data_IF_128131101547
#
_entry.id   IF_128131101547
#
_cell.length_a   1.000
_cell.length_b   1.000
_cell.length_c   1.000
_cell.angle_alpha   90.00
_cell.angle_beta   90.00
_cell.angle_gamma   90.00
#
_symmetry.space_group_name_H-M   'P 1'
#
loop_
_entity.id
_entity.type
_entity.pdbx_description
1 polymer ?
#
# COMPACT_ATOMS: atom_id res chain seq x y z
N UNK A 1 1.11 -17.77 -16.18
CA UNK A 1 1.81 -17.40 -15.14
C UNK A 1 0.94 -18.13 -14.32
N UNK A 2 1.56 -18.40 -12.83
CA UNK A 2 0.44 -18.23 -11.71
C UNK A 2 -0.23 -17.27 -10.93
N UNK A 3 -1.23 -17.52 -10.57
CA UNK A 3 -1.58 -15.63 -9.97
C UNK A 3 -0.61 -15.24 -8.84
N UNK A 4 0.01 -13.86 -9.55
CA UNK A 4 0.79 -13.30 -8.49
C UNK A 4 0.54 -13.36 -6.81
N UNK A 5 -0.89 -13.37 -6.45
CA UNK A 5 -1.30 -13.78 -5.18
C UNK A 5 -1.08 -14.99 -4.83
N UNK A 6 -0.51 -16.22 -5.55
CA UNK A 6 -0.40 -17.58 -5.19
C UNK A 6 0.95 -17.37 -4.70
N UNK A 7 2.07 -16.60 -4.64
CA UNK A 7 3.29 -16.47 -4.33
C UNK A 7 3.34 -15.70 -2.83
N UNK A 8 2.49 -15.39 -2.17
CA UNK A 8 2.29 -14.55 -1.06
C UNK A 8 3.22 -15.00 0.24
N UNK A 9 3.85 -14.02 0.51
CA UNK A 9 4.67 -14.58 2.08
C UNK A 9 4.78 -13.37 2.78
N UNK A 10 4.80 -13.65 3.92
CA UNK A 10 4.56 -12.74 5.11
C UNK A 10 5.70 -12.90 5.74
N UNK A 11 6.82 -12.25 5.42
CA UNK A 11 8.54 -12.52 6.68
C UNK A 11 8.69 -11.41 7.23
N UNK A 12 8.17 -10.14 6.24
CA UNK A 12 8.27 -8.89 7.18
C UNK A 12 7.62 -8.35 6.57
N UNK A 13 6.09 -8.69 5.63
CA UNK A 13 5.42 -7.66 5.19
C UNK A 13 3.78 -8.15 5.57
N UNK A 14 3.09 -7.39 5.38
CA UNK A 14 1.09 -7.59 6.54
C UNK A 14 0.38 -8.55 5.78
N UNK A 15 0.44 -8.29 4.23
CA UNK A 15 -0.50 -8.95 3.15
C UNK A 15 0.40 -10.06 2.14
N UNK A 16 1.67 -10.14 1.91
CA UNK A 16 2.31 -11.55 1.22
C UNK A 16 3.21 -10.95 0.32
N UNK A 17 3.07 -9.11 0.22
CA UNK A 17 3.92 -8.23 -0.55
C UNK A 17 5.72 -9.01 -0.62
N UNK A 18 6.11 -9.61 0.21
CA UNK A 18 7.53 -10.37 0.05
C UNK A 18 7.51 -11.30 -1.03
N UNK A 19 6.91 -12.19 -1.12
CA UNK A 19 7.03 -13.11 -2.02
C UNK A 19 6.04 -12.61 -3.65
N UNK A 20 5.33 -11.39 -3.17
CA UNK A 20 4.72 -10.51 -4.74
C UNK A 20 5.90 -9.87 -5.34
N UNK A 21 6.37 -9.08 -4.52
CA UNK A 21 7.59 -8.46 -4.81
C UNK A 21 8.88 -9.59 -5.63
N UNK A 22 9.46 -10.17 -5.00
CA UNK A 22 10.19 -11.31 -5.55
C UNK A 22 9.48 -11.68 -6.97
N UNK A 23 8.31 -12.03 -6.83
CA UNK A 23 8.03 -12.52 -8.76
C UNK A 23 7.85 -11.48 -9.33
N UNK A 24 7.52 -10.20 -9.28
CA UNK A 24 7.35 -9.23 -10.34
C UNK A 24 9.13 -8.92 -10.40
N UNK A 25 9.86 -8.49 -9.69
CA UNK A 25 11.44 -8.31 -9.77
C UNK A 25 11.71 -9.27 -10.76
N UNK A 26 11.48 -10.86 -10.34
CA UNK A 26 12.08 -11.75 -10.83
C UNK A 26 11.48 -12.02 -12.79
N UNK A 27 10.77 -11.50 -12.83
CA UNK A 27 9.76 -11.21 -14.28
C UNK A 27 10.35 -10.18 -14.68
N UNK A 28 10.67 -8.53 -14.27
CA UNK A 28 11.32 -7.88 -15.37
C UNK A 28 12.68 -7.35 -15.14
N UNK A 29 12.93 -7.89 -13.97
CA UNK A 29 14.48 -7.72 -13.82
C UNK A 29 15.05 -6.48 -12.99
N UNK A 30 16.14 -6.44 -12.84
CA UNK A 30 17.06 -5.94 -11.54
C UNK A 30 17.68 -5.09 -11.73
N UNK A 31 18.21 -4.71 -13.07
CA UNK A 31 19.81 -4.22 -12.81
C UNK A 31 20.42 -2.96 -12.07
N UNK A 32 20.10 -2.69 -11.05
CA UNK A 32 20.21 -1.83 -10.25
C UNK A 32 20.52 -2.23 -8.97
N UNK A 33 19.33 -3.28 -8.83
CA UNK A 33 19.44 -3.46 -7.72
C UNK A 33 19.00 -2.86 -5.92
N UNK A 34 18.35 -1.21 -6.04
CA UNK A 34 18.16 -0.05 -5.55
C UNK A 34 16.38 0.01 -5.56
N UNK A 35 16.13 0.23 -4.34
CA UNK A 35 14.63 0.22 -3.72
C UNK A 35 14.52 1.56 -2.78
N UNK A 36 13.35 1.92 -2.86
CA UNK A 36 13.45 3.15 -1.78
C UNK A 36 11.69 3.03 -1.27
N UNK A 37 11.77 3.76 0.20
CA UNK A 37 10.77 3.36 0.48
C UNK A 37 10.46 4.46 1.70
N UNK A 38 8.63 5.06 1.16
CA UNK A 38 8.01 6.28 1.66
C UNK A 38 7.35 5.46 2.98
N UNK A 39 7.47 6.21 3.92
CA UNK A 39 6.76 5.76 5.32
C UNK A 39 7.39 4.89 6.01
N UNK A 40 8.89 4.66 5.81
CA UNK A 40 9.74 3.49 6.16
C UNK A 40 9.27 3.32 7.66
N UNK A 41 9.46 3.90 8.50
CA UNK A 41 8.56 3.70 10.05
C UNK A 41 9.83 3.32 10.71
N UNK A 42 10.17 2.02 10.88
CA UNK A 42 11.28 1.93 11.70
C UNK A 42 12.19 0.82 10.77
N UNK A 43 11.60 1.29 9.62
CA UNK A 43 11.95 0.41 8.22
C UNK A 43 12.42 -1.41 8.43
N UNK A 44 11.54 -2.26 9.70
CA UNK A 44 11.66 -3.36 9.66
C UNK A 44 9.87 -4.16 9.70
N UNK A 45 9.08 -3.82 10.43
CA UNK A 45 7.51 -3.82 10.80
C UNK A 45 7.13 -3.30 9.45
N UNK A 46 6.82 -4.61 8.70
CA UNK A 46 6.18 -3.50 7.68
C UNK A 46 6.06 -3.35 6.25
N UNK A 47 7.87 -3.58 6.18
CA UNK A 47 8.26 -2.84 5.44
C UNK A 47 8.58 -3.83 4.11
N UNK A 48 8.22 -2.88 2.58
CA UNK A 48 8.22 -3.95 1.20
C UNK A 48 9.40 -4.00 1.58
N UNK A 49 10.45 -3.22 1.55
CA UNK A 49 12.10 -3.32 1.21
C UNK A 49 12.89 -4.05 2.10
N UNK A 50 12.99 -4.44 3.09
CA UNK A 50 13.37 -4.93 3.99
C UNK A 50 13.92 -6.50 3.63
N UNK A 51 13.21 -7.21 3.18
CA UNK A 51 13.35 -8.46 2.12
C UNK A 51 15.02 -8.17 1.28
N UNK A 52 14.87 -7.15 0.54
CA UNK A 52 15.90 -6.85 -1.06
C UNK A 52 16.72 -5.86 -0.04
N UNK A 53 16.64 -5.60 0.92
CA UNK A 53 17.81 -4.95 1.77
C UNK A 53 18.40 -6.32 2.39
N UNK A 54 17.93 -7.68 3.14
CA UNK A 54 18.81 -8.36 3.44
C UNK A 54 19.31 -9.38 2.16
N UNK A 55 18.91 -8.96 0.93
CA UNK A 55 19.47 -9.52 -0.30
C UNK A 55 20.69 -8.77 -0.69
N UNK A 56 21.20 -8.07 -0.24
CA UNK A 56 22.38 -6.31 -0.48
C UNK A 56 21.82 -5.83 -1.43
N UNK A 57 20.87 -5.50 -1.60
CA UNK A 57 19.68 -3.86 -2.44
C UNK A 57 20.06 -2.94 -1.57
N UNK A 58 20.78 -1.94 -2.20
CA UNK A 58 21.02 -0.29 -1.76
C UNK A 58 19.57 0.20 -1.87
N UNK A 59 19.40 0.70 -0.13
CA UNK A 59 18.18 1.49 -0.56
C UNK A 59 17.96 2.75 0.30
N UNK A 60 16.81 3.53 -0.04
CA UNK A 60 16.82 5.04 0.60
C UNK A 60 15.32 4.56 1.23
N UNK A 61 15.56 4.70 2.68
CA UNK A 61 14.13 4.92 3.69
C UNK A 61 13.82 5.62 4.10
N UNK A 62 12.56 6.64 3.65
CA UNK A 62 12.53 7.96 3.96
C UNK A 62 11.55 7.83 5.01
N UNK A 63 11.19 8.53 6.18
CA UNK A 63 10.60 8.53 7.32
C UNK A 63 10.33 9.99 7.97
N UNK A 64 9.39 10.72 8.05
CA UNK A 64 8.36 11.81 8.30
C UNK A 64 8.72 12.36 9.50
N UNK A 65 8.39 11.40 10.21
CA UNK A 65 8.32 11.39 11.62
C UNK A 65 10.01 11.02 12.70
N UNK A 66 10.13 12.02 13.33
CA UNK A 66 11.67 12.31 14.01
C UNK A 66 11.74 10.78 14.93
N UNK A 67 10.74 10.05 15.86
CA UNK A 67 10.87 9.51 16.60
C UNK A 67 11.01 7.69 15.54
N UNK A 68 10.50 7.82 14.95
CA UNK A 68 10.18 6.63 13.75
C UNK A 68 11.54 6.75 13.10
N UNK A 69 12.39 7.82 12.67
CA UNK A 69 13.33 8.29 11.94
C UNK A 69 14.65 7.68 12.89
N UNK A 70 14.30 7.46 14.11
CA UNK A 70 15.33 7.24 15.56
C UNK A 70 15.20 5.82 15.40
N UNK A 71 14.04 4.95 15.12
CA UNK A 71 13.97 3.84 15.47
C UNK A 71 14.47 3.05 13.84
N UNK A 72 14.42 3.51 12.95
CA UNK A 72 15.06 3.21 11.49
C UNK A 72 16.37 3.36 11.64
N UNK A 73 17.09 4.53 12.04
CA UNK A 73 18.71 4.88 12.04
C UNK A 73 19.09 3.66 12.77
N UNK A 74 19.07 3.30 14.36
CA UNK A 74 19.24 1.77 15.00
C UNK A 74 19.11 0.95 14.51
N UNK A 75 18.02 0.45 13.61
CA UNK A 75 17.45 -0.73 12.84
C UNK A 75 18.50 -1.30 11.83
N UNK A 76 18.99 0.36 11.24
CA UNK A 76 20.25 -0.12 10.07
C UNK A 76 21.63 0.35 10.51
N UNK A 77 22.16 0.76 11.77
CA UNK A 77 23.22 1.12 12.44
C UNK A 77 24.32 0.30 11.72
N UNK A 78 25.57 0.61 11.00
CA UNK A 78 26.33 -0.55 10.20
C UNK A 78 25.98 -1.38 9.21
N UNK A 79 25.13 -0.62 8.56
CA UNK A 79 24.78 -0.80 7.13
C UNK A 79 24.80 0.04 6.17
N UNK A 80 25.98 0.42 5.20
CA UNK A 80 26.47 1.20 4.19
C UNK A 80 25.59 1.15 3.37
N UNK A 81 24.62 0.38 2.98
CA UNK A 81 23.86 0.18 1.89
C UNK A 81 22.33 0.85 1.89
N UNK A 82 21.81 1.15 3.77
CA UNK A 82 20.56 1.53 3.55
C UNK A 82 20.73 3.39 4.21
N UNK A 83 20.06 3.95 3.40
CA UNK A 83 20.41 5.81 3.56
C UNK A 83 19.03 5.83 4.40
N UNK A 84 18.97 6.11 5.89
CA UNK A 84 18.10 6.29 6.77
C UNK A 84 17.52 7.97 5.98
N UNK A 85 16.71 8.75 5.85
CA UNK A 85 16.59 9.70 6.05
C UNK A 85 15.13 10.63 6.50
N UNK A 86 15.34 11.35 7.44
CA UNK A 86 14.46 12.56 8.01
C UNK A 86 13.63 13.50 7.49
N UNK A 87 12.55 13.04 6.02
CA UNK A 87 11.92 14.14 5.48
C UNK A 87 10.54 13.76 5.14
N UNK A 88 9.81 14.84 4.66
CA UNK A 88 8.35 14.66 4.10
C UNK A 88 8.50 15.36 2.82
N UNK A 89 8.71 14.18 2.11
CA UNK A 89 8.47 14.47 0.44
C UNK A 89 7.83 15.36 0.08
N UNK A 90 7.92 15.89 -0.58
CA UNK A 90 6.79 17.22 -1.33
C UNK A 90 7.14 17.49 -2.90
N UNK A 91 6.42 18.64 -3.47
CA UNK A 91 6.65 18.47 -5.07
C UNK A 91 7.97 19.73 -5.24
N UNK A 92 8.94 19.95 -4.28
CA UNK A 92 9.55 21.23 -4.47
C UNK A 92 11.06 20.59 -3.64
N UNK A 93 11.56 21.13 -2.82
CA UNK A 93 13.04 20.92 -2.91
C UNK A 93 13.53 19.68 -2.31
N UNK A 94 12.35 18.71 -1.75
CA UNK A 94 12.16 17.68 -1.10
C UNK A 94 11.57 16.52 -2.13
N UNK A 95 11.56 16.61 -3.58
CA UNK A 95 10.84 15.74 -4.24
C UNK A 95 11.66 14.92 -4.29
N UNK A 96 11.15 13.33 -4.61
CA UNK A 96 11.93 12.09 -4.31
C UNK A 96 13.24 12.12 -5.48
N UNK A 97 13.18 12.47 -6.64
CA UNK A 97 14.23 12.73 -7.28
C UNK A 97 15.51 13.45 -6.73
N UNK A 98 15.10 14.71 -6.27
CA UNK A 98 15.88 15.51 -5.95
C UNK A 98 16.55 15.07 -4.29
N UNK A 99 15.84 14.07 -3.52
CA UNK A 99 16.42 13.07 -2.32
C UNK A 99 17.32 11.65 -3.21
N UNK A 100 16.81 10.95 -3.96
CA UNK A 100 17.60 10.04 -4.66
C UNK A 100 18.65 10.43 -5.19
N UNK A 101 18.90 11.60 -5.75
CA UNK A 101 20.39 12.35 -6.01
C UNK A 101 20.86 12.71 -5.41
N UNK A 102 20.52 13.05 -4.17
CA UNK A 102 21.58 13.45 -2.50
C UNK A 102 22.31 12.48 -2.29
N UNK A 103 21.74 11.09 -2.39
CA UNK A 103 22.33 10.07 -2.10
C UNK A 103 23.10 8.81 -3.32
N UNK A 104 23.13 9.82 -4.70
CA UNK A 104 23.87 9.12 -5.47
C UNK A 104 22.56 7.98 -6.17
N UNK A 105 21.47 7.79 -6.23
CA UNK A 105 20.93 6.49 -6.61
C UNK A 105 20.02 7.66 -7.97
N UNK A 106 20.84 7.03 -9.19
CA UNK A 106 19.88 7.79 -10.75
C UNK A 106 18.67 6.57 -10.65
N UNK A 107 18.80 5.19 -10.64
CA UNK A 107 17.69 4.60 -10.79
C UNK A 107 17.14 3.60 -10.46
N UNK A 108 15.86 3.09 -9.89
CA UNK A 108 15.05 2.71 -9.13
C UNK A 108 14.46 1.76 -9.56
N UNK A 109 14.93 0.15 -9.30
CA UNK A 109 14.19 -1.28 -9.30
C UNK A 109 13.07 -0.89 -8.82
N UNK A 110 12.85 -0.26 -7.57
CA UNK A 110 11.30 -0.52 -6.71
C UNK A 110 10.91 0.62 -5.98
N UNK A 111 10.12 0.91 -5.45
CA UNK A 111 9.47 2.38 -4.88
C UNK A 111 8.36 1.88 -4.32
N UNK A 112 8.17 1.98 -2.95
CA UNK A 112 6.85 1.38 -1.95
C UNK A 112 6.73 2.65 -1.65
N UNK A 113 5.52 2.59 -1.50
CA UNK A 113 4.74 4.44 -1.44
C UNK A 113 3.85 3.48 -0.15
N UNK A 114 3.69 4.05 1.31
CA UNK A 114 2.93 3.70 1.94
C UNK A 114 2.73 4.59 3.18
N UNK A 115 2.12 5.47 3.19
CA UNK A 115 2.07 7.04 3.85
C UNK A 115 0.41 7.40 4.38
N UNK A 116 -0.22 6.33 4.46
CA UNK A 116 -1.05 6.79 5.55
C UNK A 116 -2.63 7.36 4.65
N UNK A 117 -2.65 7.83 3.27
CA UNK A 117 -3.80 8.54 2.82
C UNK A 117 -3.17 9.28 1.87
N UNK A 118 -2.23 9.64 2.13
CA UNK A 118 -1.50 11.20 0.87
C UNK A 118 -0.72 10.11 -0.30
N UNK A 119 -1.27 8.84 -0.60
CA UNK A 119 -0.54 8.39 -1.24
C UNK A 119 -0.27 8.63 -2.88
N UNK A 120 -2.04 8.98 -2.96
CA UNK A 120 -2.30 9.41 -4.61
C UNK A 120 -1.85 10.53 -4.98
N UNK A 121 -2.17 11.48 -3.59
CA UNK A 121 -1.25 12.50 -3.77
C UNK A 121 0.59 13.09 -4.11
N UNK A 122 1.49 11.49 -3.70
CA UNK A 122 2.75 11.48 -3.86
C UNK A 122 2.55 10.78 -5.28
N UNK A 123 2.23 10.19 -5.61
CA UNK A 123 1.97 9.21 -7.16
C UNK A 123 1.82 10.59 -8.46
N UNK A 124 0.93 11.20 -7.93
CA UNK A 124 0.27 12.57 -9.26
C UNK A 124 1.85 13.31 -9.41
N UNK A 125 2.76 13.25 -8.40
CA UNK A 125 3.85 14.19 -7.94
C UNK A 125 5.44 13.25 -8.40
N UNK A 126 5.49 12.29 -8.58
CA UNK A 126 5.90 11.54 -9.04
C UNK A 126 7.36 11.89 -10.18
N UNK A 127 8.36 12.29 -10.06
CA UNK A 127 9.35 13.28 -10.77
C UNK A 127 10.80 12.10 -11.00
N UNK A 128 10.39 10.55 -10.59
CA UNK A 128 11.46 9.39 -11.13
C UNK A 128 10.38 8.34 -11.91
N UNK A 129 11.08 7.26 -12.91
CA UNK A 129 10.81 5.97 -13.22
C UNK A 129 11.13 5.49 -12.53
N UNK A 130 10.33 4.75 -11.49
CA UNK A 130 11.00 3.33 -10.74
C UNK A 130 10.32 2.25 -11.95
N UNK A 131 11.09 1.04 -11.96
CA UNK A 131 10.96 -0.19 -12.78
C UNK A 131 9.33 -0.75 -12.04
N UNK A 132 9.45 -0.85 -10.77
CA UNK A 132 8.18 -1.40 -10.26
C UNK A 132 7.67 -0.18 -9.06
N UNK A 133 6.47 0.52 -8.83
CA UNK A 133 6.07 0.73 -7.93
C UNK A 133 4.90 -0.23 -7.11
N UNK A 134 5.23 -0.33 -5.78
CA UNK A 134 4.30 -1.01 -4.69
C UNK A 134 3.41 0.42 -4.01
N UNK A 135 2.00 0.45 -4.01
CA UNK A 135 1.43 1.36 -3.38
C UNK A 135 0.20 1.03 -2.89
N UNK A 136 -0.06 1.92 -1.67
CA UNK A 136 -1.28 1.50 -0.50
C UNK A 136 -1.95 2.10 -1.33
N UNK A 137 -3.56 0.88 -1.49
CA UNK A 137 -4.48 1.59 -1.97
C UNK A 137 -5.79 0.82 -1.12
N UNK A 138 -6.07 1.76 -0.59
CA UNK A 138 -7.55 1.03 0.30
C UNK A 138 -8.36 0.35 -0.38
N UNK A 139 -8.86 -0.54 0.19
CA UNK A 139 -10.13 -1.87 -0.16
C UNK A 139 -11.09 -1.07 0.08
N UNK A 140 -11.39 -0.13 0.93
CA UNK A 140 -12.96 0.47 1.62
C UNK A 140 -13.41 0.31 -0.15
N UNK A 141 -12.90 1.37 -0.53
CA UNK A 141 -13.24 1.92 -2.07
C UNK A 141 -14.14 0.79 -2.89
N UNK A 142 -14.91 1.75 -3.52
CA UNK A 142 -15.44 0.83 -4.34
C UNK A 142 -14.74 0.62 -6.03
N UNK A 143 -13.93 -0.89 -6.39
CA UNK A 143 -13.21 -1.09 -7.39
C UNK A 143 -13.89 -0.35 -9.26
N UNK A 144 -15.11 -0.10 -9.12
CA UNK A 144 -15.58 0.75 -10.02
C UNK A 144 -16.03 2.45 -10.11
N UNK A 145 -15.48 2.83 -8.48
CA UNK A 145 -15.61 3.85 -8.37
C UNK A 145 -14.51 5.13 -9.02
N UNK A 146 -14.59 5.97 -9.90
CA UNK A 146 -13.92 6.80 -10.17
C UNK A 146 -14.08 8.70 -9.87
N UNK A 147 -14.93 8.13 -8.60
CA UNK A 147 -15.29 9.32 -7.93
C UNK A 147 -13.57 9.92 -6.78
N UNK A 148 -13.05 11.01 -7.14
CA UNK A 148 -12.08 11.86 -6.08
C UNK A 148 -12.72 12.35 -4.83
N UNK A 149 -12.39 11.72 -4.22
CA UNK A 149 -12.74 12.27 -2.56
C UNK A 149 -11.51 13.24 -2.36
N UNK A 150 -12.25 14.31 -1.16
CA UNK A 150 -11.76 15.30 -0.86
C UNK A 150 -10.53 14.88 -0.03
N UNK A 151 -9.57 15.83 -0.06
CA UNK A 151 -8.16 15.04 0.71
C UNK A 151 -8.20 15.03 2.30
N UNK A 152 -9.07 16.04 2.81
CA UNK A 152 -9.16 16.06 3.83
C UNK A 152 -9.82 14.86 4.83
N UNK A 153 -10.48 14.50 3.48
CA UNK A 153 -11.65 13.42 3.84
C UNK A 153 -10.97 12.35 3.26
N UNK A 154 -10.22 11.73 2.80
CA UNK A 154 -9.06 10.56 1.94
C UNK A 154 -7.64 10.53 3.36
N UNK A 155 -7.46 11.60 3.66
CA UNK A 155 -6.44 11.58 5.28
C UNK A 155 -6.37 10.19 6.28
N UNK A 156 -5.97 9.94 6.91
CA UNK A 156 -6.40 9.13 8.23
C UNK A 156 -6.63 7.75 7.53
N UNK A 157 -6.09 7.37 6.36
CA UNK A 157 -5.97 5.80 5.86
C UNK A 157 -7.74 5.55 5.26
N UNK A 158 -8.52 6.74 4.67
CA UNK A 158 -9.80 7.06 4.03
C UNK A 158 -8.84 6.41 2.31
N UNK A 159 -7.84 7.18 2.39
CA UNK A 159 -7.56 6.83 0.95
C UNK A 159 -8.47 7.40 -0.36
N UNK A 160 -8.13 7.02 -1.69
CA UNK A 160 -8.33 7.11 -2.72
C UNK A 160 -9.34 6.01 -3.53
N UNK A 161 -10.16 5.78 -4.29
CA UNK A 161 -10.25 4.58 -5.11
C UNK A 161 -9.02 3.89 -6.03
N UNK A 162 -9.17 2.79 -6.08
CA UNK A 162 -8.13 2.11 -7.11
C UNK A 162 -8.19 2.32 -8.55
N UNK A 163 -9.43 2.49 -9.21
CA UNK A 163 -9.67 3.46 -10.37
C UNK A 163 -8.94 4.54 -10.80
N UNK A 164 -8.40 5.35 -9.90
CA UNK A 164 -7.79 7.12 -10.10
C UNK A 164 -6.38 6.50 -9.84
N UNK A 165 -5.95 5.53 -9.28
CA UNK A 165 -4.58 5.32 -9.43
C UNK A 165 -4.15 4.48 -10.64
N UNK A 166 -4.98 3.39 -11.24
CA UNK A 166 -4.84 2.96 -12.06
C UNK A 166 -4.95 3.45 -13.43
N UNK A 167 -5.94 4.84 -13.66
CA UNK A 167 -5.99 6.16 -14.68
C UNK A 167 -4.88 6.27 -14.49
N UNK A 168 -4.26 7.37 -13.43
CA UNK A 168 -2.93 7.57 -13.58
C UNK A 168 -1.52 7.23 -13.87
N UNK A 169 -1.19 5.83 -13.47
CA UNK A 169 -0.36 5.17 -13.38
C UNK A 169 -0.41 4.49 -15.02
N UNK A 170 -1.42 4.58 -15.87
CA UNK A 170 -1.74 4.02 -16.88
C UNK A 170 -1.02 5.49 -17.82
N UNK A 171 -1.24 6.80 -17.24
CA UNK A 171 -1.01 8.03 -17.92
C UNK A 171 0.54 8.10 -17.93
N UNK A 172 1.00 7.20 -16.75
CA UNK A 172 2.30 7.67 -16.41
C UNK A 172 3.00 6.56 -17.13
N UNK A 173 2.97 5.45 -18.16
CA UNK A 173 3.07 4.60 -18.85
C UNK A 173 3.25 3.31 -17.57
N UNK A 174 2.50 2.79 -16.69
CA UNK A 174 2.68 1.92 -15.71
C UNK A 174 1.09 1.00 -15.96
N UNK A 175 1.45 -0.24 -15.67
CA UNK A 175 0.00 -0.68 -15.95
C UNK A 175 0.21 -2.03 -14.52
N UNK A 176 -1.15 -1.76 -13.93
CA UNK A 176 -1.88 -2.35 -12.56
C UNK A 176 -1.28 -4.03 -12.95
N UNK A 177 -0.61 -5.02 -12.17
CA UNK A 177 -0.32 -6.46 -12.74
C UNK A 177 -1.02 -7.27 -11.10
N UNK A 178 -1.19 -6.50 -10.29
CA UNK A 178 -1.32 -7.79 -8.87
C UNK A 178 -2.10 -6.23 -7.82
N UNK A 179 -2.58 -6.77 -7.07
CA UNK A 179 -3.39 -5.83 -6.04
C UNK A 179 -3.92 -7.05 -4.47
N UNK A 180 -2.89 -6.42 -3.39
CA UNK A 180 -2.92 -7.31 -2.10
C UNK A 180 -3.01 -6.96 -1.21
N UNK A 181 -4.12 -5.26 -1.11
CA UNK A 181 -4.17 -4.08 -0.19
C UNK A 181 -3.17 -2.65 -0.51
N UNK A 182 -2.16 -3.24 -1.48
CA UNK A 182 -1.49 -2.74 -1.99
C UNK A 182 -1.20 -3.02 -3.22
N UNK A 183 -1.37 -1.76 -4.78
CA UNK A 183 -1.26 -2.07 -6.02
C UNK A 183 0.25 -1.84 -6.20
N UNK A 184 0.43 -3.10 -7.40
CA UNK A 184 1.79 -3.39 -7.68
C UNK A 184 1.32 -2.81 -9.16
N UNK A 185 2.04 -1.86 -9.29
CA UNK A 185 2.31 -0.85 -10.86
C UNK A 185 3.95 -1.26 -11.66
N UNK A 186 3.80 -1.68 -12.55
CA UNK A 186 4.88 -1.94 -13.69
C UNK A 186 5.06 -1.25 -14.40
N UNK A 187 5.98 -0.50 -15.06
CA UNK A 187 6.49 0.15 -16.02
C UNK A 187 6.13 -0.60 -17.81
N UNK A 188 5.73 0.46 -18.14
CA UNK A 188 4.77 -0.19 -19.76
C UNK A 188 6.46 -0.98 -20.60
N UNK A 189 7.19 0.01 -20.67
CA UNK A 189 8.96 -0.85 -21.43
C UNK A 189 9.00 -2.20 -20.94
N UNK A 190 8.56 -3.05 -19.58
CA UNK A 190 9.14 -3.94 -18.95
C UNK A 190 7.77 -5.24 -18.95
N UNK A 191 6.56 -4.88 -19.51
CA UNK A 191 5.61 -5.50 -19.91
C UNK A 191 5.98 -6.89 -20.64
N UNK A 192 6.09 -5.90 -22.32
CA UNK A 192 6.64 -6.39 -23.49
C UNK A 192 8.01 -7.50 -23.46
N UNK A 193 7.84 -9.05 -22.85
CA UNK A 193 8.94 -9.95 -22.63
C UNK A 193 8.65 -10.05 -21.08
N UNK A 194 8.12 -9.41 -19.85
CA UNK A 194 8.07 -10.63 -18.86
C UNK A 194 6.49 -11.49 -19.18
N UNK A 195 6.67 -11.93 -17.98
CA UNK A 195 5.04 -13.68 -17.96
C UNK A 195 3.83 -12.14 -17.28
N UNK A 196 4.27 -11.68 -16.83
CA UNK A 196 2.88 -10.92 -16.61
C UNK A 196 1.86 -9.99 -17.24
N UNK A 197 0.63 -10.00 -16.34
CA UNK A 197 -0.80 -9.53 -17.27
C UNK A 197 -0.96 -8.68 -16.84
N UNK A 198 -2.19 -7.79 -17.16
CA UNK A 198 -2.34 -6.28 -17.07
C UNK A 198 -4.00 -6.67 -16.16
N UNK A 199 -3.78 -6.32 -15.33
CA UNK A 199 -5.28 -6.36 -14.28
C UNK A 199 -5.88 -4.80 -14.63
N UNK A 200 -7.41 -4.96 -14.76
CA UNK A 200 -8.64 -4.29 -14.45
C UNK A 200 -8.81 -4.08 -12.65
N UNK A 201 -9.20 -2.52 -12.15
CA UNK A 201 -9.32 -2.69 -10.87
C UNK A 201 -10.42 -3.28 -10.23
N UNK A 202 -11.56 -3.57 -11.57
CA UNK A 202 -12.57 -5.14 -11.12
C UNK A 202 -11.77 -6.25 -10.80
N UNK A 203 -10.95 -6.79 -12.19
CA UNK A 203 -9.98 -7.93 -11.48
C UNK A 203 -9.01 -7.87 -10.67
N UNK A 204 -8.45 -7.53 -10.11
CA UNK A 204 -7.30 -7.06 -9.30
C UNK A 204 -8.11 -6.67 -7.59
N UNK A 205 -9.31 -6.43 -8.04
CA UNK A 205 -10.40 -6.19 -6.32
C UNK A 205 -10.42 -7.59 -6.00
N UNK A 206 -11.18 -8.21 -6.93
CA UNK A 206 -11.86 -9.42 -6.89
C UNK A 206 -11.17 -10.41 -6.62
N UNK A 207 -9.76 -10.31 -7.33
CA UNK A 207 -8.39 -11.80 -6.73
C UNK A 207 -8.18 -11.43 -5.47
N UNK A 208 -8.14 -9.84 -5.09
CA UNK A 208 -7.65 -9.62 -3.34
C UNK A 208 -8.90 -10.37 -2.83
N UNK A 209 -10.12 -10.04 -2.83
CA UNK A 209 -11.11 -10.71 -1.91
C UNK A 209 -11.15 -11.91 -1.78
N UNK A 210 -10.56 -12.70 -2.50
CA UNK A 210 -11.12 -14.42 -3.02
C UNK A 210 -10.07 -14.84 -2.13
N UNK A 211 -8.54 -14.40 -2.18
CA UNK A 211 -7.44 -14.55 -1.29
C UNK A 211 -7.58 -14.01 0.57
N UNK A 212 -8.68 -13.58 0.65
CA UNK A 212 -8.58 -12.76 2.11
C UNK A 212 -9.22 -13.84 2.54
N UNK A 213 -8.75 -13.86 4.19
CA UNK A 213 -9.18 -15.09 5.34
C UNK A 213 -10.21 -14.37 5.75
N UNK A 214 -11.31 -15.28 6.16
CA UNK A 214 -12.76 -14.98 6.99
C UNK A 214 -12.34 -13.67 7.30
N UNK A 215 -11.60 -13.78 8.62
CA UNK A 215 -11.59 -13.04 9.34
C UNK A 215 -11.19 -11.37 9.03
N UNK A 216 -10.45 -11.65 7.92
CA UNK A 216 -10.31 -10.03 6.73
C UNK A 216 -11.69 -9.43 6.27
N UNK A 217 -12.44 -10.67 5.79
CA UNK A 217 -13.18 -10.21 4.98
C UNK A 217 -14.43 -9.86 5.97
N UNK A 218 -14.13 -10.61 7.38
CA UNK A 218 -15.13 -9.97 8.26
C UNK A 218 -15.16 -8.76 8.47
N UNK A 219 -13.58 -7.97 8.84
CA UNK A 219 -12.93 -6.91 8.91
C UNK A 219 -13.76 -5.91 7.69
N UNK A 220 -13.22 -6.08 7.10
CA UNK A 220 -13.79 -5.16 5.47
C UNK A 220 -15.27 -5.20 5.52
N UNK A 221 -16.03 -5.64 5.70
CA UNK A 221 -17.40 -5.70 5.84
C UNK A 221 -18.22 -4.66 7.21
N UNK A 222 -17.24 -4.41 7.94
CA UNK A 222 -17.26 -3.50 9.44
C UNK A 222 -16.59 -2.21 8.99
N UNK A 223 -15.53 -2.18 7.92
CA UNK A 223 -15.12 -0.98 7.55
C UNK A 223 -16.44 -0.28 6.31
N UNK A 224 -16.33 -0.86 5.96
CA UNK A 224 -17.73 -0.62 5.17
C UNK A 224 -18.91 -0.08 5.18
N UNK A 225 -19.00 -0.13 6.91
CA UNK A 225 -20.11 0.22 7.25
C UNK A 225 -19.71 1.23 8.38
N UNK A 226 -18.36 1.82 8.58
CA UNK A 226 -17.65 2.96 9.72
C UNK A 226 -17.65 2.60 11.19
N UNK A 227 -17.20 1.30 10.70
CA UNK A 227 -18.09 0.89 12.45
C UNK A 227 -15.90 0.22 12.77
N UNK A 228 -15.68 0.34 12.33
CA UNK A 228 -14.01 0.01 13.01
C UNK A 228 -13.45 1.20 11.70
N UNK A 229 -11.99 1.25 12.14
CA UNK A 229 -10.98 2.52 11.37
C UNK A 229 -11.24 1.97 10.21
N UNK A 230 -10.95 3.26 9.38
CA UNK A 230 -10.87 4.51 9.44
C UNK A 230 -12.33 5.22 10.25
N UNK A 231 -13.41 4.63 10.27
CA UNK A 231 -14.36 5.06 10.66
C UNK A 231 -15.40 6.08 9.57
N UNK A 232 -15.33 5.50 8.43
CA UNK A 232 -15.65 6.33 7.36
C UNK A 232 -16.49 5.18 6.74
N UNK A 233 -17.56 5.59 6.13
CA UNK A 233 -18.56 4.55 5.22
C UNK A 233 -18.75 4.54 3.89
N UNK A 234 -18.24 3.95 3.69
CA UNK A 234 -17.91 3.54 1.68
C UNK A 234 -18.88 3.33 1.15
N UNK A 235 -19.65 2.49 1.59
CA UNK A 235 -21.06 1.84 1.36
C UNK A 235 -20.89 1.16 -0.14
N UNK A 236 -20.06 0.35 -0.34
CA UNK A 236 -18.98 -0.30 -1.46
C UNK A 236 -20.00 -1.68 -1.52
N UNK A 237 -19.95 -1.63 -2.30
CA UNK A 237 -21.31 -3.22 -2.55
C UNK A 237 -20.42 -4.56 -2.78
N UNK A 238 -19.53 -4.35 -2.98
CA UNK A 238 -17.94 -5.31 -2.80
C UNK A 238 -18.26 -5.73 -1.98
N UNK A 239 -18.30 -5.37 -0.52
CA UNK A 239 -17.70 -5.48 0.77
C UNK A 239 -19.18 -5.54 1.63
N UNK A 240 -20.57 -6.19 0.45
CA UNK A 240 -21.71 -6.39 1.02
C UNK A 240 -21.50 -7.74 1.74
N UNK A 241 -22.25 -8.08 2.93
CA UNK A 241 -21.96 -9.39 3.41
C UNK A 241 -22.01 -10.47 3.33
N UNK A 242 -23.31 -10.84 2.08
CA UNK A 242 -23.35 -11.71 1.06
C UNK A 242 -22.03 -11.70 0.12
N UNK A 243 -21.73 -10.95 -0.42
CA UNK A 243 -20.74 -11.03 -1.15
C UNK A 243 -19.56 -11.50 -0.89
N UNK A 244 -19.24 -11.11 0.47
CA UNK A 244 -17.86 -11.30 1.26
C UNK A 244 -18.13 -12.77 2.07
N UNK A 245 -19.50 -13.77 1.82
CA UNK A 245 -19.80 -15.00 2.02
C UNK A 245 -19.75 -15.02 3.46
N UNK A 246 -20.03 -13.87 4.11
CA UNK A 246 -20.58 -13.96 5.59
C UNK A 246 -22.29 -14.19 5.68
N UNK A 247 -22.77 -14.87 6.16
CA UNK A 247 -23.64 -15.43 6.50
C UNK A 247 -24.79 -14.35 7.38
N UNK A 248 -25.96 -13.93 7.17
CA UNK A 248 -26.65 -13.26 7.77
C UNK A 248 -26.64 -12.63 9.44
N UNK A 249 -26.68 -14.11 9.83
CA UNK A 249 -26.93 -13.98 11.40
C UNK A 249 -25.88 -13.30 12.08
N UNK A 250 -24.10 -13.56 10.96
CA UNK A 250 -22.84 -13.49 11.65
C UNK A 250 -22.77 -11.95 11.22
N UNK A 251 -23.47 -11.65 10.21
CA UNK A 251 -23.40 -10.15 9.78
C UNK A 251 -23.62 -9.15 11.12
N UNK A 252 -25.02 -9.37 11.50
CA UNK A 252 -26.08 -8.88 12.58
C UNK A 252 -24.91 -8.89 14.00
N UNK A 253 -24.51 -10.29 13.88
CA UNK A 253 -23.63 -10.15 15.36
C UNK A 253 -22.56 -9.70 15.11
N UNK A 254 -21.42 -9.19 14.60
CA UNK A 254 -20.46 -8.69 14.42
C UNK A 254 -20.45 -6.72 14.16
N UNK A 255 -21.81 -6.62 13.23
CA UNK A 255 -22.23 -5.46 13.30
C UNK A 255 -22.48 -4.81 14.86
N UNK A 256 -23.79 -5.41 15.12
CA UNK A 256 -23.98 -5.29 17.10
C UNK A 256 -22.92 -5.46 17.78
N UNK A 257 -21.88 -6.10 17.64
CA UNK A 257 -20.67 -5.76 18.98
C UNK A 257 -19.67 -4.77 18.36
N UNK A 258 -19.33 -4.51 16.93
CA UNK A 258 -18.62 -3.42 16.76
C UNK A 258 -19.49 -2.15 17.33
N UNK A 259 -21.25 -1.66 16.88
CA UNK A 259 -21.51 -1.05 17.66
C UNK A 259 -21.46 -0.27 18.66
N UNK A 260 -21.55 -1.66 19.57
CA UNK A 260 -21.34 -1.63 21.34
C UNK A 260 -20.27 -1.05 21.79
N UNK A 261 -19.06 -1.36 20.85
CA UNK A 261 -17.90 -1.06 21.35
C UNK A 261 -17.30 0.11 21.16
N UNK A 262 -18.15 0.98 19.97
CA UNK A 262 -17.81 2.34 19.11
C UNK A 262 -18.66 3.14 20.76
N UNK A 263 -20.08 2.73 21.73
CA UNK A 263 -20.73 3.51 22.39
C UNK A 263 -19.90 3.51 23.88
N UNK A 264 -19.30 2.34 23.87
CA UNK A 264 -18.51 2.44 24.73
C UNK A 264 -17.30 2.96 24.96
N UNK A 265 -16.58 3.07 23.82
CA UNK A 265 -15.88 4.33 23.76
C UNK A 265 -16.21 5.37 23.48
N UNK A 266 -17.26 5.83 23.33
CA UNK A 266 -17.60 7.28 23.34
C UNK A 266 -17.86 7.75 24.50
N UNK A 267 -18.35 6.90 25.60
CA UNK A 267 -18.65 7.03 26.73
C UNK A 267 -17.36 7.65 27.32
N UNK A 268 -16.32 6.60 27.32
CA UNK A 268 -15.37 6.53 27.79
C UNK A 268 -14.24 8.27 27.89
N UNK A 269 -14.38 8.59 26.71
CA UNK A 269 -13.75 9.59 26.05
C UNK A 269 -14.42 10.82 26.37
N UNK A 270 -15.69 10.78 26.82
CA UNK A 270 -16.41 11.98 26.94
C UNK A 270 -16.27 11.65 28.88
N UNK A 271 -16.40 10.85 29.59
CA UNK A 271 -15.84 10.35 31.41
C UNK A 271 -14.42 10.83 31.83
N UNK A 272 -13.61 11.15 30.54
CA UNK A 272 -12.19 11.00 30.77
C UNK A 272 -11.81 12.14 30.75
N UNK A 273 -12.55 13.16 30.18
CA UNK A 273 -12.36 14.95 30.25
C UNK A 273 -13.25 15.44 31.55
#
# INVERSE_FOLDING_TARGET
MRDLLDYKKDVFTQNGEDGIIEAILGAVGTPSRTCCEFGAWDGIHFSNCRRLILDGWRALMIEGDAGRYQDLVRNYQGNDSVFCVNRFVDTGVNSLGSILKEYGIEELDFLSIDIDGYDYDVLKTLDVRPRVICIEVNAGHSPESDTLIDREIAKDNVGQPMPLFVLLAAEMGYQLVCYSGNAFLVRDDLMAGSSLTTLTSVEAYAGFIDHLPVAAREWLYLVNLGLVPPYYRYGNPYLAHDRLGIGASRAFKLKSRAALRNMVRQVRNIAGR
#
